data_IF_975881132359
#
_entry.id   IF_975881132359
#
_cell.length_a   1.000
_cell.length_b   1.000
_cell.length_c   1.000
_cell.angle_alpha   90.00
_cell.angle_beta   90.00
_cell.angle_gamma   90.00
#
_symmetry.space_group_name_H-M   'P 1'
#
loop_
_entity.id
_entity.type
_entity.pdbx_description
1 polymer ?
#
# COMPACT_ATOMS: atom_id res chain seq x y z
N UNK A 1 -17.11 16.05 9.58
CA UNK A 1 -16.35 16.06 9.21
C UNK A 1 -15.51 15.75 8.97
N UNK A 2 -15.67 15.23 9.18
CA UNK A 2 -15.15 16.09 8.98
C UNK A 2 -14.77 15.11 8.76
N UNK A 3 -13.78 14.99 8.88
CA UNK A 3 -12.54 15.01 8.29
C UNK A 3 -12.88 14.80 7.31
N UNK A 4 -12.55 15.11 6.91
CA UNK A 4 -12.39 15.15 6.19
C UNK A 4 -11.55 16.23 5.89
N UNK A 5 -12.01 16.91 6.41
CA UNK A 5 -11.24 17.50 5.92
C UNK A 5 -9.76 17.61 5.69
N UNK A 6 -9.45 16.66 4.49
CA UNK A 6 -8.21 17.01 4.17
C UNK A 6 -7.74 18.11 3.79
N UNK A 7 -7.04 18.76 4.62
CA UNK A 7 -6.15 20.28 4.20
C UNK A 7 -5.23 19.76 3.69
N UNK A 8 -5.10 19.77 2.03
CA UNK A 8 -4.02 19.92 1.61
C UNK A 8 -3.49 21.16 1.92
N UNK A 9 -3.11 21.76 3.03
CA UNK A 9 -2.23 22.84 3.41
C UNK A 9 -0.64 22.20 3.09
N UNK A 10 0.36 22.44 1.96
CA UNK A 10 1.35 22.18 1.75
C UNK A 10 1.44 21.05 1.10
N UNK A 11 -0.12 20.12 0.69
CA UNK A 11 -0.07 19.14 -0.29
C UNK A 11 0.55 17.79 0.83
N UNK A 12 0.17 17.38 2.17
CA UNK A 12 0.63 16.22 2.38
C UNK A 12 -0.30 16.00 3.46
N UNK A 13 -0.68 14.38 2.84
CA UNK A 13 -1.15 13.45 4.47
C UNK A 13 -0.96 12.95 4.67
N UNK A 14 -1.50 12.54 6.03
CA UNK A 14 -0.24 11.93 7.36
C UNK A 14 -1.05 10.81 7.73
N UNK A 15 -0.51 9.78 7.84
CA UNK A 15 -1.05 8.25 8.34
C UNK A 15 0.12 7.25 9.11
N UNK A 16 -0.16 6.20 9.29
CA UNK A 16 0.60 4.78 9.79
C UNK A 16 1.04 3.96 9.13
N UNK A 17 2.12 3.03 9.12
CA UNK A 17 2.19 2.06 8.59
C UNK A 17 1.30 0.81 9.97
N UNK A 18 0.46 0.31 9.29
CA UNK A 18 -0.59 -0.15 9.92
C UNK A 18 0.29 -2.05 10.53
N UNK A 19 0.51 -2.36 8.69
CA UNK A 19 0.93 -3.84 8.64
C UNK A 19 2.17 -4.18 7.26
N UNK A 20 3.02 -4.76 7.56
CA UNK A 20 3.87 -5.25 6.67
C UNK A 20 3.85 -7.24 5.97
N UNK A 21 3.80 -6.89 4.75
CA UNK A 21 3.94 -8.41 4.72
C UNK A 21 5.04 -8.46 3.50
N UNK A 22 6.15 -9.63 3.41
CA UNK A 22 7.01 -10.11 2.77
C UNK A 22 6.34 -11.16 1.34
N UNK A 23 6.45 -11.26 0.58
CA UNK A 23 5.84 -12.82 -0.83
C UNK A 23 7.17 -13.18 -0.66
N UNK A 24 6.74 -14.65 -0.29
CA UNK A 24 7.69 -15.97 -0.41
C UNK A 24 8.29 -16.00 -1.40
N UNK A 25 7.35 -16.06 -2.50
CA UNK A 25 7.62 -16.50 -3.74
C UNK A 25 6.45 -15.94 -4.90
N UNK A 26 6.53 -16.12 -5.89
CA UNK A 26 5.40 -15.97 -6.50
C UNK A 26 4.25 -16.54 -6.71
N UNK A 27 2.41 -16.37 -6.08
CA UNK A 27 1.94 -16.81 -5.73
C UNK A 27 2.11 -17.65 -4.20
N UNK A 28 2.92 -17.26 -3.63
CA UNK A 28 3.54 -18.03 -2.25
C UNK A 28 3.17 -17.48 -1.31
N UNK A 29 3.49 -17.56 -0.11
CA UNK A 29 2.69 -17.41 1.07
C UNK A 29 3.66 -15.98 1.54
N UNK A 30 2.09 -15.24 2.02
CA UNK A 30 3.16 -14.13 2.60
C UNK A 30 3.44 -14.14 4.16
N UNK A 31 4.04 -13.42 4.64
CA UNK A 31 4.86 -13.59 5.96
C UNK A 31 4.85 -12.18 6.28
N UNK A 32 3.89 -12.23 7.42
CA UNK A 32 3.90 -10.83 8.17
C UNK A 32 4.94 -10.71 9.09
N UNK A 33 5.58 -9.29 8.65
CA UNK A 33 6.78 -9.02 9.80
C UNK A 33 6.41 -7.79 10.19
N UNK A 34 7.66 -7.59 11.56
CA UNK A 34 7.19 -6.40 12.01
C UNK A 34 8.07 -5.07 11.16
N UNK A 35 9.00 -5.56 10.81
CA UNK A 35 9.95 -4.64 9.84
C UNK A 35 10.72 -5.26 8.54
N UNK A 36 10.61 -4.45 7.90
CA UNK A 36 11.65 -4.80 6.95
C UNK A 36 12.26 -3.38 5.80
N UNK A 37 13.66 -4.25 5.10
CA UNK A 37 14.53 -2.73 4.75
C UNK A 37 14.43 -2.93 3.42
N UNK A 38 14.04 -1.69 2.84
CA UNK A 38 13.55 -0.87 1.44
C UNK A 38 14.90 -0.54 0.90
N UNK A 39 15.47 -1.24 -0.21
CA UNK A 39 16.10 -0.74 -1.35
C UNK A 39 16.40 -0.05 -2.19
N UNK A 40 16.55 1.22 -2.76
CA UNK A 40 16.45 2.08 -3.83
C UNK A 40 16.79 1.13 -4.88
N UNK A 41 15.67 1.55 -6.01
CA UNK A 41 15.44 0.55 -7.02
C UNK A 41 15.40 -0.77 -7.29
N UNK A 42 15.15 -1.00 -6.12
CA UNK A 42 15.12 -3.14 -5.93
C UNK A 42 13.58 -2.87 -5.06
N UNK A 43 13.18 -2.33 -4.26
CA UNK A 43 12.15 -3.14 -3.68
C UNK A 43 12.57 -3.56 -2.23
N UNK A 44 11.60 -4.01 -1.47
CA UNK A 44 11.66 -4.79 0.06
C UNK A 44 12.68 -6.06 0.36
N UNK A 45 13.81 -6.17 0.77
CA UNK A 45 14.57 -7.28 1.10
C UNK A 45 13.57 -8.08 0.99
N UNK A 46 13.96 -9.54 0.81
CA UNK A 46 13.74 -10.59 1.26
C UNK A 46 11.92 -10.93 0.40
N UNK A 47 11.39 -9.91 -0.53
CA UNK A 47 10.27 -10.21 -0.88
C UNK A 47 10.12 -11.09 -2.40
N UNK A 48 9.51 -11.10 -3.17
CA UNK A 48 9.61 -11.96 -4.28
C UNK A 48 9.40 -11.28 -5.51
N UNK A 49 9.03 -9.71 -5.21
CA UNK A 49 9.23 -8.48 -5.97
C UNK A 49 10.44 -7.99 -5.94
N UNK A 50 11.25 -8.41 -4.87
CA UNK A 50 12.72 -7.89 -5.12
C UNK A 50 13.20 -7.28 -6.48
N UNK A 51 13.39 -6.46 -7.19
CA UNK A 51 14.29 -6.67 -8.21
C UNK A 51 13.24 -6.12 -9.45
N UNK A 52 12.34 -6.44 -9.72
CA UNK A 52 11.34 -6.33 -10.27
C UNK A 52 10.80 -4.95 -10.76
N UNK A 53 9.65 -4.71 -11.70
CA UNK A 53 9.25 -3.67 -12.31
C UNK A 53 7.98 -3.52 -11.29
N UNK A 54 7.28 -3.96 -10.72
CA UNK A 54 5.87 -3.63 -9.62
C UNK A 54 7.24 -4.22 -8.28
N UNK A 55 7.88 -3.04 -7.54
CA UNK A 55 7.82 -3.52 -6.46
C UNK A 55 7.56 -3.51 -5.11
N UNK A 56 6.33 -2.95 -5.00
CA UNK A 56 5.73 -2.53 -3.68
C UNK A 56 4.09 -2.95 -4.06
N UNK A 57 3.40 -3.20 -3.19
CA UNK A 57 2.12 -2.70 -3.05
C UNK A 57 1.65 -2.65 -1.96
N UNK A 58 0.62 -1.40 -2.25
CA UNK A 58 0.33 -0.45 -0.71
C UNK A 58 -0.96 -0.53 -0.61
N UNK A 59 -1.84 -0.95 0.34
CA UNK A 59 -3.23 -1.07 0.34
C UNK A 59 -3.68 0.12 1.58
N UNK A 60 -4.96 0.26 1.59
CA UNK A 60 -5.62 0.93 2.52
C UNK A 60 -6.35 0.11 3.98
N UNK A 61 -5.68 0.82 5.29
CA UNK A 61 -7.11 -0.08 6.11
C UNK A 61 -8.42 -0.29 6.14
N UNK A 62 -8.50 1.40 6.24
CA UNK A 62 -10.33 1.84 6.23
C UNK A 62 -10.84 1.07 4.99
N UNK A 63 -10.15 0.82 3.86
CA UNK A 63 -10.88 0.44 2.78
C UNK A 63 -11.02 -1.22 3.10
N UNK A 64 -10.19 -2.07 3.88
CA UNK A 64 -10.01 -3.12 4.05
C UNK A 64 -11.32 -3.55 5.26
N UNK A 65 -11.32 -2.56 6.26
CA UNK A 65 -12.43 -2.54 7.20
C UNK A 65 -13.27 -2.47 6.66
N UNK A 66 -14.18 -1.67 5.73
CA UNK A 66 -14.92 -1.96 5.12
C UNK A 66 -16.01 -2.79 4.59
N UNK A 67 -14.81 -3.91 3.79
CA UNK A 67 -14.78 -4.96 3.00
C UNK A 67 -14.88 -6.65 3.98
N UNK A 68 -14.54 -5.75 5.41
CA UNK A 68 -14.64 -6.82 6.03
C UNK A 68 -16.08 -6.93 7.15
N UNK A 69 -16.64 -5.97 7.02
CA UNK A 69 -18.13 -5.75 7.10
C UNK A 69 -19.15 -6.43 6.37
N UNK A 70 -18.91 -6.89 5.14
CA UNK A 70 -19.60 -8.08 4.46
C UNK A 70 -18.80 -9.04 4.10
N UNK A 71 -17.45 -9.08 4.17
CA UNK A 71 -16.69 -10.22 4.27
C UNK A 71 -15.50 -10.47 5.48
N UNK A 72 -16.33 -10.83 6.60
CA UNK A 72 -15.67 -11.19 8.21
C UNK A 72 -14.37 -11.91 7.76
N UNK A 73 -14.48 -12.71 7.01
CA UNK A 73 -13.77 -13.88 6.70
C UNK A 73 -12.31 -13.40 5.85
N UNK A 74 -12.60 -13.00 4.81
CA UNK A 74 -11.69 -11.67 4.42
C UNK A 74 -10.60 -10.94 5.20
N UNK A 75 -8.71 -11.72 5.70
CA UNK A 75 -8.02 -10.60 6.23
C UNK A 75 -7.28 -10.06 5.21
N UNK A 76 -6.89 -9.03 5.60
CA UNK A 76 -6.00 -8.18 5.24
C UNK A 76 -4.53 -8.55 4.22
N UNK A 77 -3.77 -9.93 4.96
CA UNK A 77 -2.82 -10.65 4.14
C UNK A 77 -3.57 -11.37 2.99
N UNK A 78 -4.93 -11.25 2.81
CA UNK A 78 -5.21 -12.35 1.35
C UNK A 78 -5.09 -11.68 0.13
N UNK A 79 -5.05 -9.89 0.72
CA UNK A 79 -4.78 -9.34 -0.46
C UNK A 79 -3.54 -8.89 -1.56
N UNK A 80 -2.50 -9.91 -0.91
CA UNK A 80 -0.97 -10.22 -1.18
C UNK A 80 -0.35 -8.85 -1.17
N UNK A 81 -0.72 -7.56 -0.75
CA UNK A 81 0.23 -6.50 -0.90
C UNK A 81 1.26 -6.36 0.22
N UNK A 82 2.11 -5.71 0.20
CA UNK A 82 3.25 -5.73 1.13
C UNK A 82 3.13 -4.61 2.34
N UNK A 83 2.03 -3.17 1.83
CA UNK A 83 2.11 -2.29 3.01
C UNK A 83 0.89 -2.06 3.28
N UNK A 84 -0.09 -2.26 4.44
CA UNK A 84 -0.81 -1.09 4.98
C UNK A 84 -1.06 0.04 5.56
N UNK A 85 -1.51 1.09 5.31
CA UNK A 85 -1.28 1.90 5.81
C UNK A 85 -2.93 2.76 6.06
N UNK A 86 -3.10 3.54 6.99
CA UNK A 86 -4.14 4.25 7.28
C UNK A 86 -4.03 5.62 7.50
N UNK A 87 -5.32 6.36 6.83
CA UNK A 87 -4.79 8.00 7.47
C UNK A 87 -4.50 8.64 6.26
N UNK A 88 -4.48 7.70 4.84
CA UNK A 88 -3.91 7.88 3.26
C UNK A 88 -5.23 7.74 2.23
N UNK A 89 -5.39 8.51 1.64
CA UNK A 89 -6.40 7.99 0.37
C UNK A 89 -4.80 7.48 -0.67
N UNK A 90 -5.02 6.34 -1.39
CA UNK A 90 -4.24 5.76 -2.54
C UNK A 90 -4.93 6.35 -4.03
N UNK A 91 -6.22 6.50 -3.78
CA UNK A 91 -6.64 6.57 -5.07
C UNK A 91 -5.97 7.79 -5.94
N UNK A 92 -6.17 7.47 -7.46
CA UNK A 92 -5.23 8.76 -8.12
C UNK A 92 -3.99 9.24 -7.85
N UNK A 93 -3.37 8.42 -7.39
CA UNK A 93 -2.55 9.19 -6.45
C UNK A 93 -0.87 9.20 -7.56
N UNK A 94 -1.28 8.55 -8.27
CA UNK A 94 -0.11 8.24 -9.06
C UNK A 94 0.81 9.14 -9.34
N UNK A 95 2.07 9.11 -10.03
CA UNK A 95 3.16 9.89 -9.28
C UNK A 95 3.24 10.48 -8.31
N UNK A 96 2.91 10.52 -6.83
CA UNK A 96 3.27 10.93 -5.73
C UNK A 96 3.94 10.39 -4.92
N UNK A 97 4.94 10.50 -3.78
CA UNK A 97 5.38 9.73 -3.45
C UNK A 97 5.15 9.87 -2.34
N UNK A 98 5.30 8.34 -1.54
CA UNK A 98 4.86 7.90 0.06
C UNK A 98 6.22 7.66 0.84
N UNK A 99 6.11 7.94 1.94
CA UNK A 99 6.85 8.31 2.70
C UNK A 99 6.55 6.89 3.41
N UNK A 100 7.32 6.33 3.90
CA UNK A 100 6.97 5.27 5.19
C UNK A 100 8.23 4.91 6.22
N UNK A 101 8.18 5.77 6.95
CA UNK A 101 9.68 5.19 7.80
C UNK A 101 11.06 6.30 7.47
N UNK A 102 11.55 5.36 7.04
CA UNK A 102 12.49 5.89 6.06
C UNK A 102 13.05 5.64 4.79
N UNK A 103 11.61 5.36 3.90
CA UNK A 103 11.65 5.03 2.87
C UNK A 103 10.76 6.07 1.79
N UNK A 104 11.53 5.78 0.67
CA UNK A 104 10.64 7.06 0.05
C UNK A 104 9.47 6.04 -1.49
N UNK A 105 8.81 6.19 -1.67
CA UNK A 105 7.97 4.92 -2.93
C UNK A 105 7.03 6.04 -3.41
N UNK A 106 7.57 5.97 -4.82
CA UNK A 106 7.48 6.74 -5.81
C UNK A 106 5.82 5.57 -6.58
N UNK A 107 4.62 6.05 -6.46
CA UNK A 107 3.65 5.00 -6.26
C UNK A 107 3.56 5.76 -8.19
N UNK A 108 2.84 4.20 -8.81
CA UNK A 108 3.47 4.12 -10.14
C UNK A 108 1.74 4.21 -10.93
N UNK A 109 0.89 3.48 -10.24
CA UNK A 109 -0.41 3.13 -10.65
C UNK A 109 -1.56 2.34 -9.59
N UNK A 110 -2.65 1.74 -10.30
CA UNK A 110 -3.52 1.13 -9.42
C UNK A 110 -2.82 -0.42 -9.99
N UNK A 111 -2.89 -0.68 -8.50
CA UNK A 111 -3.23 -2.35 -8.62
C UNK A 111 -4.29 -3.23 -8.65
N UNK A 112 -4.30 -3.40 -9.83
CA UNK A 112 -5.74 -4.09 -9.92
C UNK A 112 -5.98 -5.59 -9.39
N UNK A 113 -6.95 -6.31 -8.54
CA UNK A 113 -6.82 -7.30 -8.15
C UNK A 113 -7.06 -8.55 -9.43
N UNK A 114 -6.60 -9.30 -8.81
CA UNK A 114 -7.13 -10.40 -10.04
C UNK A 114 -7.77 -11.60 -9.24
N UNK A 115 -7.58 -12.80 -10.17
CA UNK A 115 -8.50 -13.87 -9.49
C UNK A 115 -8.35 -14.69 -8.63
N UNK A 116 -6.77 -14.38 -8.26
CA UNK A 116 -6.32 -15.26 -7.32
C UNK A 116 -6.80 -14.71 -5.30
N UNK A 117 -7.31 -13.60 -5.84
CA UNK A 117 -8.37 -13.05 -4.25
C UNK A 117 -9.23 -13.80 -4.00
N UNK A 118 -9.91 -13.87 -5.04
CA UNK A 118 -10.83 -15.00 -4.79
C UNK A 118 -10.43 -17.19 -4.65
N UNK A 119 -9.40 -17.05 -4.56
CA UNK A 119 -9.04 -17.91 -4.11
C UNK A 119 -8.57 -18.40 -2.53
N UNK A 120 -7.86 -17.29 -2.22
CA UNK A 120 -8.02 -16.38 -1.34
C UNK A 120 -8.59 -16.24 -0.30
N UNK A 121 -9.92 -15.22 -0.61
CA UNK A 121 -11.53 -15.30 -0.16
C UNK A 121 -12.48 -14.99 -0.84
N UNK A 122 -13.27 -15.98 -1.06
CA UNK A 122 -14.55 -15.71 -2.34
C UNK A 122 -15.44 -14.37 -2.03
N UNK A 123 -15.52 -13.76 -3.24
CA UNK A 123 -15.63 -12.05 -3.00
C UNK A 123 -15.12 -11.28 -3.06
N UNK A 124 -13.71 -11.47 -2.45
CA UNK A 124 -12.26 -10.48 -2.26
C UNK A 124 -12.47 -9.66 -3.78
N UNK A 125 -11.94 -10.69 -4.99
CA UNK A 125 -11.93 -9.71 -5.95
C UNK A 125 -12.56 -8.98 -6.34
N UNK A 126 -14.48 -9.03 -6.42
CA UNK A 126 -15.02 -8.43 -6.80
C UNK A 126 -15.18 -6.75 -5.54
N UNK A 127 -14.96 -7.34 -4.15
CA UNK A 127 -14.50 -5.90 -3.22
C UNK A 127 -13.78 -5.28 -3.79
N UNK A 128 -11.94 -5.43 -4.01
CA UNK A 128 -11.38 -4.52 -4.18
C UNK A 128 -11.69 -4.39 -5.34
N UNK A 129 -12.46 -4.47 -6.51
CA UNK A 129 -12.66 -4.05 -7.95
C UNK A 129 -12.50 -2.48 -8.53
N UNK A 130 -12.98 -1.97 -7.81
CA UNK A 130 -14.21 -0.52 -8.11
C UNK A 130 -12.84 0.53 -7.14
N UNK A 131 -12.56 1.52 -7.83
CA UNK A 131 -12.26 2.65 -6.61
C UNK A 131 -10.67 2.25 -6.60
N UNK A 132 -10.09 2.21 -7.09
CA UNK A 132 -8.63 1.38 -6.79
C UNK A 132 -8.56 0.86 -5.15
N UNK A 133 -9.55 0.28 -4.74
CA UNK A 133 -9.56 -0.17 -3.50
C UNK A 133 -8.89 -1.50 -3.38
N UNK A 134 -8.02 -2.45 -4.66
CA UNK A 134 -6.91 -3.07 -4.09
C UNK A 134 -5.27 -2.22 -3.99
N UNK A 135 -5.50 -1.15 -3.74
CA UNK A 135 -4.43 -0.68 -4.11
C UNK A 135 -3.52 0.19 -4.90
N UNK A 136 -2.15 0.16 -4.89
CA UNK A 136 -1.37 1.17 -5.32
C UNK A 136 -0.40 0.21 -5.47
N UNK A 137 0.66 0.49 -6.56
CA UNK A 137 2.04 -0.49 -7.11
C UNK A 137 3.14 0.96 -7.27
N UNK A 138 4.08 1.00 -6.70
CA UNK A 138 5.50 1.91 -6.52
C UNK A 138 6.51 0.92 -6.34
N UNK A 139 7.56 1.91 -6.62
CA UNK A 139 9.14 1.90 -6.96
C UNK A 139 9.64 2.35 -5.62
N UNK A 140 10.55 1.74 -4.88
CA UNK A 140 11.20 2.55 -4.21
C UNK A 140 12.26 3.57 -4.45
N UNK A 141 12.15 4.80 -4.20
CA UNK A 141 13.39 5.90 -4.87
C UNK A 141 14.36 6.13 -3.39
N UNK A 142 13.82 5.73 -2.87
CA UNK A 142 15.02 6.08 -0.97
C UNK A 142 14.84 4.87 -0.18
N UNK A 143 15.79 4.22 -0.17
CA UNK A 143 16.11 3.36 0.78
C UNK A 143 16.17 3.12 2.30
N UNK A 144 15.74 2.33 3.44
CA UNK A 144 15.97 2.36 4.63
C UNK A 144 14.59 1.86 4.95
N UNK A 145 14.69 1.50 6.38
CA UNK A 145 13.89 0.19 7.66
C UNK A 145 12.75 1.15 7.72
N UNK A 146 11.60 0.07 6.89
CA UNK A 146 9.84 0.48 7.92
C UNK A 146 9.28 -0.34 8.56
N UNK A 147 9.14 -0.07 9.40
CA UNK A 147 8.21 -0.60 10.88
C UNK A 147 6.88 -0.55 10.94
N UNK A 148 6.26 -1.43 11.45
CA UNK A 148 4.63 -1.28 11.64
C UNK A 148 4.86 -0.25 13.01
N UNK A 149 3.90 0.64 12.46
CA UNK A 149 3.36 1.86 13.64
C UNK A 149 4.28 2.72 13.25
N UNK A 150 5.21 3.01 11.98
CA UNK A 150 5.60 4.42 11.65
C UNK A 150 4.97 5.32 11.10
N UNK A 151 5.41 6.46 11.38
CA UNK A 151 4.73 7.32 9.99
C UNK A 151 4.58 7.30 8.69
N UNK A 152 3.75 7.26 8.04
CA UNK A 152 3.33 7.19 6.49
C UNK A 152 2.70 8.80 6.07
N UNK A 153 3.59 8.75 5.31
CA UNK A 153 3.32 10.60 4.58
C UNK A 153 3.00 10.36 3.26
N UNK A 154 2.05 10.92 2.55
CA UNK A 154 1.76 11.10 1.21
C UNK A 154 1.81 12.59 0.66
N UNK A 155 2.89 12.89 -0.13
CA UNK A 155 3.35 14.34 -0.44
C UNK A 155 2.71 14.35 -1.61
N UNK A 156 1.83 15.57 -2.00
CA UNK A 156 0.81 16.24 -2.77
C UNK A 156 1.74 16.97 -3.70
N UNK A 157 1.47 17.03 -5.32
CA UNK A 157 2.04 17.94 -5.92
C UNK A 157 1.70 19.73 -5.38
N UNK A 158 2.85 20.29 -5.40
CA UNK A 158 2.76 21.48 -5.16
C UNK A 158 1.62 22.30 -6.25
N UNK A 159 0.41 22.84 -5.96
CA UNK A 159 -0.36 23.82 -6.70
C UNK A 159 -0.10 24.43 -7.63
N UNK A 160 1.43 25.39 -7.35
CA UNK A 160 2.15 26.23 -8.03
C UNK A 160 3.13 25.56 -8.85
N UNK A 161 3.51 24.38 -8.84
CA UNK A 161 4.72 23.71 -9.75
C UNK A 161 4.22 24.29 -10.87
N UNK A 162 4.48 25.11 -11.65
CA UNK A 162 4.02 25.24 -13.22
C UNK A 162 5.18 24.66 -14.13
#
# INVERSE_FOLDING_TARGET
MPGKNIHLTGGIMNGRVEAIWKKRSHRGVMDPVEQVNAVADRGLEGDANFGATRQVTVIEKEIFDKIKDTLPECEPGMRRANIMVSGIQLQNMKDHVLIVGEAHILLRGETRPCELMDEQCQGLLDALDPHWNGGVHGAVIKGGSIRVGDLATLKLPSPVQS
#
